data_IF_867851646542
#
_entry.id   IF_867851646542
#
_cell.length_a   1.000
_cell.length_b   1.000
_cell.length_c   1.000
_cell.angle_alpha   90.00
_cell.angle_beta   90.00
_cell.angle_gamma   90.00
#
_symmetry.space_group_name_H-M   'P 1'
#
loop_
_entity.id
_entity.type
_entity.pdbx_description
1 polymer ?
#
# COMPACT_ATOMS: atom_id res chain seq x y z
N UNK A 1 72.10 -8.09 -13.96
CA UNK A 1 71.13 -8.13 -12.96
C UNK A 1 69.89 -7.78 -14.03
N UNK A 2 69.52 -9.35 -14.62
CA UNK A 2 68.33 -8.71 -15.24
C UNK A 2 67.01 -8.57 -14.77
N UNK A 3 65.66 -7.76 -14.39
CA UNK A 3 64.70 -7.72 -13.56
C UNK A 3 63.69 -7.49 -14.22
N UNK A 4 62.62 -8.68 -14.24
CA UNK A 4 61.24 -9.06 -14.52
C UNK A 4 60.20 -8.05 -14.73
N UNK A 5 59.32 -7.89 -15.05
CA UNK A 5 58.11 -7.72 -15.40
C UNK A 5 57.33 -7.88 -15.55
N UNK A 6 56.47 -8.54 -15.14
CA UNK A 6 55.36 -9.22 -15.45
C UNK A 6 53.93 -8.60 -15.54
N UNK A 7 52.94 -8.34 -16.69
CA UNK A 7 51.98 -7.27 -16.03
C UNK A 7 50.81 -8.30 -16.24
N UNK A 8 50.56 -7.57 -14.92
CA UNK A 8 49.01 -8.85 -14.73
C UNK A 8 48.19 -7.19 -14.92
N UNK A 9 47.17 -7.65 -15.65
CA UNK A 9 45.97 -7.23 -16.19
C UNK A 9 44.90 -7.18 -15.33
N UNK A 10 45.04 -6.39 -14.33
CA UNK A 10 43.27 -6.29 -13.50
C UNK A 10 42.47 -5.70 -14.32
N UNK A 11 41.49 -6.69 -14.78
CA UNK A 11 40.18 -6.24 -15.14
C UNK A 11 39.58 -5.98 -14.31
N UNK A 12 39.05 -4.89 -14.42
CA UNK A 12 37.91 -3.83 -13.76
C UNK A 12 36.76 -4.16 -13.76
N UNK A 13 36.31 -5.24 -13.28
CA UNK A 13 34.18 -5.65 -13.00
C UNK A 13 33.86 -4.04 -12.58
N UNK A 14 33.73 -3.17 -13.31
CA UNK A 14 32.76 -2.03 -13.16
C UNK A 14 31.44 -3.25 -12.51
N UNK A 15 31.57 -3.13 -10.94
CA UNK A 15 29.98 -3.75 -10.90
C UNK A 15 29.04 -2.27 -10.75
N UNK A 16 27.79 -2.07 -11.21
CA UNK A 16 27.35 -1.14 -11.25
C UNK A 16 25.91 -1.32 -9.71
N UNK A 17 26.90 -0.90 -8.55
CA UNK A 17 26.15 -0.38 -7.32
C UNK A 17 24.86 0.36 -7.54
N UNK A 18 23.92 -0.08 -8.10
CA UNK A 18 22.83 1.10 -8.02
C UNK A 18 22.75 1.32 -6.37
N UNK A 19 23.20 3.12 -6.31
CA UNK A 19 23.02 3.60 -4.98
C UNK A 19 21.50 2.41 -4.48
N UNK A 20 21.20 2.22 -2.98
CA UNK A 20 20.54 2.06 -2.02
C UNK A 20 19.66 2.89 -2.35
N UNK A 21 18.22 2.75 -3.36
CA UNK A 21 16.96 3.58 -3.16
C UNK A 21 16.50 3.62 -1.80
N UNK A 22 16.50 4.77 -1.40
CA UNK A 22 15.96 5.26 -0.20
C UNK A 22 14.24 5.80 -0.07
N UNK A 23 13.47 5.28 0.87
CA UNK A 23 12.15 5.53 1.09
C UNK A 23 11.96 7.19 1.10
N UNK A 24 10.80 8.03 0.43
CA UNK A 24 10.45 9.34 0.48
C UNK A 24 9.53 9.15 2.16
N UNK A 25 10.00 9.90 2.85
CA UNK A 25 9.42 10.60 3.88
C UNK A 25 8.38 11.04 3.65
N UNK A 26 6.84 11.13 3.51
CA UNK A 26 5.81 11.89 3.53
C UNK A 26 4.61 12.20 4.97
N UNK A 27 4.19 13.25 4.67
CA UNK A 27 2.71 13.37 6.15
C UNK A 27 1.74 12.62 5.10
N UNK A 28 1.40 12.77 3.95
CA UNK A 28 0.20 12.29 2.87
C UNK A 28 0.66 11.10 2.13
N UNK A 29 0.08 9.81 2.17
CA UNK A 29 0.24 9.04 0.98
C UNK A 29 -1.35 8.59 0.40
N UNK A 30 -1.22 7.41 -0.82
CA UNK A 30 -1.76 6.82 -0.93
C UNK A 30 -1.95 5.29 -1.33
N UNK A 31 -2.66 4.42 -0.89
CA UNK A 31 -1.95 2.87 -0.86
C UNK A 31 -2.38 2.28 -2.50
N UNK A 32 -1.39 1.91 -3.01
CA UNK A 32 -1.30 0.85 -4.18
C UNK A 32 -1.03 -0.42 -3.95
N UNK A 33 -2.48 -1.06 -4.60
CA UNK A 33 -2.88 -2.48 -4.30
C UNK A 33 -2.05 -3.23 -5.81
N UNK A 34 -0.97 -4.00 -5.54
CA UNK A 34 -0.99 -5.17 -6.07
C UNK A 34 -0.91 -6.64 -6.03
N UNK A 35 -1.30 -7.56 -6.53
CA UNK A 35 -1.89 -9.00 -6.36
C UNK A 35 -0.29 -9.74 -5.96
N UNK A 36 -0.45 -10.39 -4.93
CA UNK A 36 0.60 -11.67 -4.74
C UNK A 36 0.72 -12.90 -5.16
N UNK A 37 -0.75 -13.02 -5.78
CA UNK A 37 -0.98 -14.50 -6.07
C UNK A 37 -0.69 -14.57 -7.81
N UNK A 38 0.45 -16.26 -7.83
CA UNK A 38 0.33 -16.18 -9.68
C UNK A 38 -1.00 -16.84 -10.15
N UNK A 39 -2.16 -16.95 -9.05
CA UNK A 39 -3.14 -17.36 -9.65
C UNK A 39 -4.19 -16.16 -10.42
N UNK A 40 -4.09 -16.13 -11.80
CA UNK A 40 -4.28 -14.92 -12.61
C UNK A 40 -5.67 -15.50 -12.89
N UNK A 41 -6.55 -15.33 -12.46
CA UNK A 41 -7.84 -14.87 -12.89
C UNK A 41 -8.16 -13.97 -13.98
N UNK A 42 -8.81 -13.75 -14.62
CA UNK A 42 -9.54 -12.11 -15.67
C UNK A 42 -9.63 -11.20 -14.59
N UNK A 43 -10.21 -11.59 -13.47
CA UNK A 43 -10.62 -10.39 -12.10
C UNK A 43 -8.78 -10.03 -11.89
N UNK A 44 -8.06 -10.88 -11.22
CA UNK A 44 -6.74 -10.88 -10.63
C UNK A 44 -5.49 -10.44 -11.33
N UNK A 45 -5.60 -10.76 -12.68
CA UNK A 45 -5.23 -9.94 -13.34
C UNK A 45 -4.72 -9.09 -13.90
N UNK A 46 -6.06 -7.89 -14.23
CA UNK A 46 -6.35 -6.43 -14.19
C UNK A 46 -5.24 -5.84 -12.25
N UNK A 47 -5.24 -6.26 -11.88
CA UNK A 47 -4.97 -5.45 -10.60
C UNK A 47 -3.93 -4.95 -10.32
N UNK A 48 -3.21 -4.95 -10.85
CA UNK A 48 -1.31 -3.84 -11.55
C UNK A 48 -2.06 -1.90 -11.29
N UNK A 49 -1.35 -2.11 -9.89
CA UNK A 49 -0.79 -0.81 -9.15
C UNK A 49 -2.61 -0.01 -9.00
N UNK A 50 -3.56 -0.36 -8.41
CA UNK A 50 -5.06 -0.39 -8.11
C UNK A 50 -5.36 0.58 -7.33
N UNK A 51 -5.68 2.02 -7.11
CA UNK A 51 -5.47 2.41 -5.64
C UNK A 51 -6.58 2.54 -4.93
N UNK A 52 -6.23 2.42 -3.58
CA UNK A 52 -7.77 2.37 -2.54
C UNK A 52 -8.23 3.70 -2.62
N UNK A 53 -9.47 3.70 -2.38
CA UNK A 53 -10.69 4.24 -2.61
C UNK A 53 -11.52 4.57 -1.57
N UNK A 54 -11.85 5.26 -0.60
CA UNK A 54 -13.22 5.42 0.52
C UNK A 54 -14.36 5.26 -0.69
N UNK A 55 -15.41 4.57 0.05
CA UNK A 55 -16.83 4.99 -0.94
C UNK A 55 -17.65 5.72 -0.02
N UNK A 56 -17.84 7.25 0.26
CA UNK A 56 -18.68 7.70 0.70
C UNK A 56 -20.06 7.34 0.20
N UNK A 57 -20.94 7.43 1.67
CA UNK A 57 -22.32 7.17 1.84
C UNK A 57 -23.44 8.09 2.50
N UNK A 58 -24.14 7.97 3.08
CA UNK A 58 -24.82 8.52 4.12
C UNK A 58 -24.33 7.07 5.37
N UNK A 59 -23.65 8.32 6.39
CA UNK A 59 -23.39 8.14 7.38
C UNK A 59 -21.70 7.41 7.95
N UNK A 60 -21.29 6.69 8.86
CA UNK A 60 -20.14 6.51 9.26
C UNK A 60 -19.52 5.56 8.95
N UNK A 61 -19.80 4.78 8.16
CA UNK A 61 -19.07 3.40 7.56
C UNK A 61 -19.42 3.73 6.05
N UNK A 62 -17.64 4.15 5.38
CA UNK A 62 -17.29 3.84 4.18
C UNK A 62 -16.28 2.39 4.15
N UNK A 63 -16.85 1.75 3.23
CA UNK A 63 -16.06 0.67 2.54
C UNK A 63 -14.87 1.24 1.94
N UNK A 64 -13.86 0.35 1.82
CA UNK A 64 -12.44 0.82 0.94
C UNK A 64 -12.81 -0.47 -0.39
N UNK A 65 -12.16 0.29 -1.42
CA UNK A 65 -11.93 -0.47 -2.68
C UNK A 65 -11.60 -0.43 -3.57
N UNK A 66 -11.23 -1.15 -4.53
CA UNK A 66 -9.74 -0.90 -5.40
C UNK A 66 -10.25 -0.20 -6.53
N UNK A 67 -9.63 1.06 -7.19
CA UNK A 67 -9.85 1.21 -8.05
C UNK A 67 -9.08 1.44 -9.41
N UNK A 68 -9.33 1.20 -10.63
CA UNK A 68 -8.27 0.76 -11.56
C UNK A 68 -8.01 2.77 -11.52
N UNK A 69 -6.11 2.67 -11.81
CA UNK A 69 -6.24 4.58 -11.79
C UNK A 69 -6.88 4.81 -13.74
N UNK A 70 -6.69 5.96 -13.92
CA UNK A 70 -7.40 6.66 -14.63
C UNK A 70 -6.45 6.45 -15.41
N UNK A 71 -6.37 6.45 -17.21
CA UNK A 71 -5.48 6.35 -17.90
C UNK A 71 -4.83 7.57 -18.59
N UNK A 72 -5.37 8.69 -17.55
CA UNK A 72 -4.70 10.46 -17.94
C UNK A 72 -3.95 10.41 -16.87
N UNK A 73 -3.93 9.25 -16.00
CA UNK A 73 -2.56 9.65 -15.03
C UNK A 73 -3.51 10.43 -13.69
N UNK A 74 -4.11 10.88 -13.94
CA UNK A 74 -5.46 11.72 -12.57
C UNK A 74 -5.48 10.35 -11.49
N UNK A 75 -4.63 10.72 -10.09
CA UNK A 75 -4.78 9.71 -8.87
C UNK A 75 -6.12 10.12 -8.41
N UNK A 76 -7.00 9.16 -8.16
CA UNK A 76 -8.82 8.55 -7.95
C UNK A 76 -8.84 8.17 -6.51
N UNK A 77 -7.84 7.86 -5.77
CA UNK A 77 -7.15 6.78 -4.25
C UNK A 77 -7.71 8.10 -3.68
N UNK A 78 -7.81 7.72 -2.61
CA UNK A 78 -8.26 8.60 -0.69
C UNK A 78 -6.67 8.49 -0.50
N UNK A 79 -6.48 9.93 -0.11
CA UNK A 79 -5.21 10.28 -0.19
C UNK A 79 -5.48 10.35 1.80
N UNK A 80 -4.39 9.00 2.40
CA UNK A 80 -4.65 9.05 3.98
C UNK A 80 -3.66 9.83 4.60
N UNK A 81 -3.46 9.51 5.91
CA UNK A 81 -2.54 11.03 6.60
C UNK A 81 -2.04 9.25 7.78
N UNK A 82 -1.10 9.38 8.18
CA UNK A 82 -1.00 8.77 9.32
C UNK A 82 -1.23 9.47 11.03
N UNK A 83 -2.63 8.92 11.67
CA UNK A 83 -2.79 9.26 12.68
C UNK A 83 -1.91 8.82 14.09
N UNK A 84 -1.07 9.90 14.76
CA UNK A 84 -0.16 9.46 16.10
C UNK A 84 -1.12 9.37 17.21
N UNK A 85 -2.07 10.45 17.07
CA UNK A 85 -3.22 9.76 18.60
C UNK A 85 -3.97 8.82 18.69
N UNK A 86 -4.63 8.37 17.31
CA UNK A 86 -5.42 6.74 17.19
C UNK A 86 -4.25 5.35 16.86
N UNK A 87 -2.85 5.85 16.95
CA UNK A 87 -2.26 5.19 16.42
C UNK A 87 -2.36 4.52 15.06
N UNK A 88 -2.98 5.03 14.08
CA UNK A 88 -3.83 4.46 12.92
C UNK A 88 -3.73 5.12 11.33
N UNK A 89 -4.29 4.67 10.42
CA UNK A 89 -4.78 5.17 9.29
C UNK A 89 -5.77 6.52 9.29
N UNK A 90 -5.85 7.54 8.69
CA UNK A 90 -6.77 8.55 8.40
C UNK A 90 -7.13 8.70 7.32
N UNK A 91 -8.43 9.66 7.24
CA UNK A 91 -8.56 10.73 6.37
C UNK A 91 -9.67 11.37 6.21
N UNK A 92 -9.49 12.56 5.50
CA UNK A 92 -10.68 13.82 6.11
C UNK A 92 -10.06 14.70 7.15
N UNK A 93 -10.94 15.85 7.64
CA UNK A 93 -10.58 16.95 8.73
C UNK A 93 -11.69 17.04 9.37
N UNK A 94 -11.27 17.54 10.20
CA UNK A 94 -12.04 17.96 11.49
C UNK A 94 -13.20 16.96 11.78
N UNK A 95 -14.77 17.64 11.57
CA UNK A 95 -15.74 16.51 12.06
C UNK A 95 -15.82 15.73 10.90
N UNK A 96 -15.28 15.60 9.98
CA UNK A 96 -15.23 14.31 8.44
C UNK A 96 -14.36 13.73 8.65
N UNK A 97 -13.62 13.82 9.68
CA UNK A 97 -12.11 13.23 9.93
C UNK A 97 -12.79 11.22 10.25
N UNK A 98 -12.17 10.44 9.51
CA UNK A 98 -12.54 8.80 9.71
C UNK A 98 -11.53 8.49 9.59
N UNK A 99 -11.38 7.37 10.01
CA UNK A 99 -9.99 6.02 10.90
C UNK A 99 -10.37 5.18 10.56
N UNK A 100 -9.18 4.52 9.63
CA UNK A 100 -9.42 3.01 9.21
C UNK A 100 -9.59 1.95 10.15
N UNK A 101 -10.56 0.99 10.17
CA UNK A 101 -11.20 -0.22 10.59
C UNK A 101 -11.32 -1.25 9.84
N UNK A 102 -10.12 -2.53 10.89
CA UNK A 102 -9.87 -3.32 10.47
C UNK A 102 -11.05 -4.37 11.68
N UNK A 103 -12.49 -4.76 11.52
CA UNK A 103 -13.28 -5.65 11.64
C UNK A 103 -12.23 -6.33 12.43
N UNK A 104 -12.56 -6.96 13.90
CA UNK A 104 -11.72 -8.02 15.01
C UNK A 104 -12.91 -9.37 15.07
N UNK A 105 -12.72 -10.60 14.28
CA UNK A 105 -13.33 -11.45 14.65
C UNK A 105 -14.68 -11.65 13.59
N UNK A 106 -15.74 -13.27 14.14
CA UNK A 106 -16.56 -13.38 13.16
C UNK A 106 -16.23 -14.74 12.49
N UNK A 107 -17.35 -15.00 11.89
CA UNK A 107 -17.76 -16.30 10.59
C UNK A 107 -17.38 -15.41 9.08
N UNK A 108 -17.25 -14.11 9.06
CA UNK A 108 -17.63 -13.15 8.29
C UNK A 108 -16.45 -13.03 7.22
N UNK A 109 -16.20 -12.34 6.29
CA UNK A 109 -15.52 -11.60 6.04
C UNK A 109 -15.37 -9.94 6.53
N UNK A 110 -14.07 -9.58 6.38
CA UNK A 110 -13.71 -8.65 7.48
C UNK A 110 -13.21 -7.41 6.82
N UNK A 111 -14.28 -7.27 5.86
CA UNK A 111 -14.01 -5.98 4.64
C UNK A 111 -13.83 -4.53 5.47
N UNK A 112 -12.57 -3.83 4.96
CA UNK A 112 -11.77 -2.64 5.66
C UNK A 112 -13.19 -1.44 5.39
N UNK A 113 -12.81 -0.29 6.34
CA UNK A 113 -13.76 0.38 6.01
C UNK A 113 -13.23 1.84 6.70
N UNK A 114 -13.59 2.64 6.26
CA UNK A 114 -13.20 4.35 7.26
C UNK A 114 -14.44 4.49 8.15
N UNK A 115 -14.37 4.50 9.60
CA UNK A 115 -15.10 5.12 10.24
C UNK A 115 -14.56 5.87 11.11
N UNK A 116 -15.70 6.31 11.62
CA UNK A 116 -15.85 8.17 12.58
C UNK A 116 -15.32 7.58 13.76
N UNK A 117 -15.47 6.38 14.19
CA UNK A 117 -15.53 6.05 15.55
C UNK A 117 -13.38 5.91 15.74
N UNK A 118 -13.05 5.38 16.53
CA UNK A 118 -11.24 4.70 17.30
C UNK A 118 -11.42 3.88 15.85
N UNK A 119 -10.47 4.18 15.30
CA UNK A 119 -9.89 2.96 13.98
C UNK A 119 -9.06 1.76 14.69
N UNK A 120 -9.02 0.80 14.26
CA UNK A 120 -8.09 -0.32 14.67
C UNK A 120 -6.61 0.21 14.75
N UNK A 121 -6.17 0.13 15.70
CA UNK A 121 -5.02 0.39 16.70
C UNK A 121 -3.89 -1.00 16.10
N UNK A 122 -2.52 -0.34 15.95
CA UNK A 122 -1.89 -1.20 15.21
C UNK A 122 -1.79 -1.24 13.57
N UNK A 123 -2.09 -1.04 12.79
CA UNK A 123 -2.11 -0.89 11.64
C UNK A 123 -1.11 0.32 11.60
N UNK A 124 0.05 -0.01 10.49
CA UNK A 124 0.83 1.13 10.47
C UNK A 124 1.41 0.80 8.83
N UNK A 125 2.14 1.81 8.20
CA UNK A 125 3.38 1.57 7.42
C UNK A 125 4.77 0.83 7.51
N UNK A 126 4.85 0.04 7.36
CA UNK A 126 6.12 -0.91 7.30
C UNK A 126 7.24 -1.14 6.28
N UNK A 127 8.76 -0.88 6.26
CA UNK A 127 8.98 -1.36 5.20
C UNK A 127 9.29 -2.80 5.41
N UNK A 128 9.34 -3.08 4.38
CA UNK A 128 9.46 -4.52 3.11
C UNK A 128 10.45 -4.47 2.36
N UNK A 129 11.07 -5.49 1.63
CA UNK A 129 12.13 -5.89 0.68
C UNK A 129 11.41 -4.97 -0.55
N UNK A 130 10.17 -5.25 -1.00
CA UNK A 130 9.47 -4.17 -1.94
C UNK A 130 9.04 -3.40 -2.07
N UNK A 131 8.59 -2.85 -0.65
CA UNK A 131 9.02 -1.22 -0.40
C UNK A 131 7.74 -1.12 0.67
N UNK A 132 7.65 0.18 1.37
CA UNK A 132 6.60 0.22 2.13
C UNK A 132 5.25 -0.10 2.04
N UNK A 133 4.48 -0.95 3.31
CA UNK A 133 3.50 -1.30 2.85
C UNK A 133 2.61 -1.17 4.35
N UNK A 134 0.90 -1.08 4.17
CA UNK A 134 0.35 -1.09 4.76
C UNK A 134 0.48 -2.71 5.91
N UNK A 135 0.49 -2.60 6.67
CA UNK A 135 0.27 -4.12 7.83
C UNK A 135 -0.38 -3.95 8.93
N UNK A 136 -1.30 -4.92 9.51
CA UNK A 136 -1.81 -4.96 10.38
C UNK A 136 -1.99 -6.43 10.86
N UNK A 137 -1.25 -6.14 12.45
CA UNK A 137 -0.84 -7.57 13.49
C UNK A 137 -0.06 -8.38 12.41
N UNK A 138 0.89 -9.11 13.33
CA UNK A 138 1.14 -9.95 12.88
C UNK A 138 0.84 -11.15 11.83
N UNK A 139 -0.28 -12.41 11.99
CA UNK A 139 -0.55 -12.78 11.24
C UNK A 139 -1.84 -12.64 10.08
N UNK A 140 -1.53 -11.97 9.19
CA UNK A 140 -2.69 -11.36 8.00
C UNK A 140 -2.56 -10.97 6.96
N UNK A 141 -3.08 -11.07 6.30
CA UNK A 141 -2.98 -10.58 4.86
C UNK A 141 -4.20 -9.85 4.12
N UNK A 142 -4.23 -9.32 3.54
CA UNK A 142 -4.91 -8.37 2.86
C UNK A 142 -5.54 -8.70 1.41
N UNK A 143 -6.84 -8.88 1.29
CA UNK A 143 -6.98 -9.48 0.30
C UNK A 143 -8.52 -8.50 -1.05
N UNK A 144 -8.32 -8.84 -1.89
CA UNK A 144 -9.64 -8.19 -2.59
C UNK A 144 -10.41 -9.25 -3.23
N UNK A 145 -11.96 -8.91 -3.38
CA UNK A 145 -13.09 -9.56 -4.15
C UNK A 145 -13.87 -8.81 -4.78
N UNK A 146 -14.33 -9.69 -5.83
CA UNK A 146 -15.55 -8.92 -6.52
C UNK A 146 -17.03 -9.15 -5.38
N UNK A 147 -17.21 -8.00 -5.43
CA UNK A 147 -18.23 -7.53 -4.20
C UNK A 147 -19.58 -6.42 -5.03
N UNK A 148 -20.96 -6.27 -4.84
CA UNK A 148 -21.85 -5.62 -4.99
C UNK A 148 -22.36 -4.60 -3.60
N UNK A 149 -21.82 -3.87 -3.66
CA UNK A 149 -21.67 -2.65 -2.48
C UNK A 149 -22.79 -1.42 -2.97
N UNK A 150 -24.16 -0.99 -2.31
CA UNK A 150 -25.13 -0.21 -3.14
C UNK A 150 -25.44 -0.19 -4.29
N UNK A 151 -25.93 -1.14 -4.82
CA UNK A 151 -26.39 -1.84 -6.25
C UNK A 151 -25.07 -1.46 -7.37
N UNK A 152 -23.26 -1.45 -6.62
CA UNK A 152 -22.32 -0.99 -7.66
C UNK A 152 -21.37 -2.34 -7.49
N UNK A 153 -21.13 -2.71 -8.40
CA UNK A 153 -19.87 -3.75 -8.55
C UNK A 153 -18.58 -2.87 -8.09
N UNK A 154 -17.98 -3.46 -7.16
CA UNK A 154 -16.49 -3.10 -6.60
C UNK A 154 -15.88 -4.39 -6.16
N UNK A 155 -13.99 -4.02 -6.39
CA UNK A 155 -13.52 -4.78 -5.92
C UNK A 155 -12.95 -4.26 -4.40
N UNK A 156 -13.88 -5.10 -3.36
CA UNK A 156 -13.90 -4.51 -1.73
C UNK A 156 -12.39 -5.35 -1.25
N UNK A 157 -11.92 -4.13 -0.65
CA UNK A 157 -10.55 -4.60 0.20
C UNK A 157 -11.55 -5.13 1.72
N UNK A 158 -10.09 -6.40 1.92
CA UNK A 158 -10.92 -7.37 3.10
C UNK A 158 -9.75 -7.56 3.54
N UNK A 159 -9.68 -8.50 4.65
CA UNK A 159 -8.12 -8.61 5.85
C UNK A 159 -8.74 -10.27 6.03
N UNK A 160 -7.92 -10.92 5.99
CA UNK A 160 -7.92 -12.19 6.90
C UNK A 160 -6.88 -12.82 7.85
N UNK A 161 -7.26 -13.56 8.86
CA UNK A 161 -5.42 -13.72 9.03
C UNK A 161 -5.24 -15.24 8.22
N UNK A 162 -3.54 -15.48 9.23
CA UNK A 162 -2.89 -16.32 8.10
C UNK A 162 -3.49 -17.87 7.64
N UNK A 163 -4.10 -18.15 8.51
CA UNK A 163 -4.94 -19.54 8.60
C UNK A 163 -5.91 -19.62 7.92
N UNK A 164 -6.69 -18.53 7.43
CA UNK A 164 -7.98 -18.68 7.05
C UNK A 164 -7.60 -18.94 5.56
N UNK A 165 -8.72 -19.53 4.91
CA UNK A 165 -8.32 -20.09 3.30
C UNK A 165 -8.80 -18.62 2.65
N UNK A 166 -8.43 -18.01 1.18
CA UNK A 166 -8.16 -17.14 0.83
C UNK A 166 -9.92 -17.75 -0.56
N UNK A 167 -10.71 -17.14 0.18
CA UNK A 167 -12.07 -17.44 -1.00
C UNK A 167 -11.90 -17.31 -2.26
N UNK A 168 -13.08 -18.53 -2.97
CA UNK A 168 -13.09 -18.05 -4.45
C UNK A 168 -13.05 -16.87 -5.01
N UNK A 169 -12.13 -16.99 -6.32
CA UNK A 169 -12.40 -15.87 -6.96
C UNK A 169 -11.46 -14.17 -6.51
N UNK A 170 -10.89 -14.40 -5.07
CA UNK A 170 -9.83 -13.34 -4.68
C UNK A 170 -8.73 -13.54 -4.39
N UNK A 171 -8.05 -12.34 -4.19
CA UNK A 171 -6.70 -12.53 -4.27
C UNK A 171 -6.15 -11.85 -3.37
N UNK A 172 -4.92 -12.39 -2.77
CA UNK A 172 -3.93 -11.57 -1.96
C UNK A 172 -3.20 -10.65 -2.81
N UNK A 173 -3.62 -9.09 -1.60
CA UNK A 173 -3.02 -8.23 -2.21
C UNK A 173 -1.78 -7.50 -1.28
N UNK A 174 -0.38 -6.60 -1.71
CA UNK A 174 0.34 -5.76 -1.11
C UNK A 174 -0.73 -4.82 -1.00
N UNK A 175 -0.40 -3.62 -0.27
CA UNK A 175 -0.68 -2.54 -0.27
C UNK A 175 0.09 -1.79 -0.01
N UNK A 176 0.88 -1.09 -1.09
CA UNK A 176 2.08 0.24 -0.95
C UNK A 176 1.89 1.24 -0.59
N UNK A 177 2.10 2.28 0.48
CA UNK A 177 2.02 3.52 0.61
C UNK A 177 2.79 4.08 -0.71
N UNK A 178 2.63 4.64 -1.67
CA UNK A 178 3.11 5.98 -2.63
C UNK A 178 2.65 7.43 -1.92
N UNK A 179 4.02 8.25 -1.79
CA UNK A 179 3.82 9.63 -1.59
C UNK A 179 2.55 10.28 -2.44
N UNK A 180 1.82 11.13 -1.83
CA UNK A 180 0.95 11.83 -1.80
C UNK A 180 0.73 13.04 -2.00
N UNK A 181 0.33 14.86 -2.96
CA UNK A 181 0.83 15.39 -2.68
C UNK A 181 -1.00 16.33 -1.62
N UNK A 182 -0.39 16.93 -0.75
CA UNK A 182 -1.93 17.47 0.37
C UNK A 182 -0.95 18.28 1.25
N UNK A 183 -1.40 18.70 2.41
CA UNK A 183 -0.94 19.55 3.10
C UNK A 183 -0.53 18.60 4.20
N UNK A 184 0.09 19.10 4.92
CA UNK A 184 0.74 17.93 5.84
C UNK A 184 0.37 17.93 7.25
N UNK A 185 0.44 17.24 8.42
CA UNK A 185 -0.06 17.06 9.66
C UNK A 185 0.82 16.82 10.73
N UNK A 186 2.09 17.44 10.45
CA UNK A 186 2.84 17.77 11.50
C UNK A 186 3.99 16.21 11.06
N UNK A 187 5.34 16.65 12.02
CA UNK A 187 6.30 15.70 11.48
C UNK A 187 6.05 14.65 12.15
N UNK A 188 5.24 13.76 13.30
CA UNK A 188 4.95 12.52 14.03
C UNK A 188 3.55 11.70 13.02
N UNK A 189 3.26 12.57 11.93
CA UNK A 189 2.04 12.03 10.98
C UNK A 189 3.23 11.59 9.72
N UNK A 190 4.06 10.98 9.74
CA UNK A 190 5.40 11.12 8.19
C UNK A 190 5.50 9.40 8.40
N UNK A 191 5.18 8.94 7.58
CA UNK A 191 5.58 7.30 6.92
C UNK A 191 6.86 7.22 5.92
N UNK A 192 7.07 6.22 5.95
CA UNK A 192 7.81 5.89 4.34
C UNK A 192 7.31 5.21 3.39
N UNK A 193 7.41 6.08 2.65
CA UNK A 193 6.56 6.20 0.62
C UNK A 193 7.66 5.48 0.07
N UNK A 194 6.88 5.10 -1.58
CA UNK A 194 7.37 4.99 -2.80
C UNK A 194 7.21 6.39 -3.43
N UNK A 195 7.70 6.57 -3.91
CA UNK A 195 7.42 7.83 -5.65
C UNK A 195 6.52 7.17 -6.67
N UNK A 196 6.68 6.28 -6.44
CA UNK A 196 5.66 5.30 -7.56
C UNK A 196 5.57 3.81 -7.23
N UNK A 197 4.93 2.98 -7.44
CA UNK A 197 4.76 1.78 -7.81
C UNK A 197 4.84 1.03 -9.41
N UNK A 198 5.65 -0.14 -9.39
CA UNK A 198 6.21 -1.11 -10.70
C UNK A 198 6.27 -2.25 -10.46
N UNK A 199 5.27 -2.99 -10.60
CA UNK A 199 5.52 -4.70 -11.03
C UNK A 199 5.08 -5.13 -9.71
N UNK A 200 4.91 -4.06 -8.76
CA UNK A 200 4.88 -4.82 -7.47
C UNK A 200 5.89 -4.58 -6.48
N UNK A 201 6.87 -3.41 -7.27
CA UNK A 201 7.92 -3.28 -6.68
C UNK A 201 8.02 -1.48 -6.47
N UNK A 202 8.67 -0.85 -5.21
CA UNK A 202 8.49 0.70 -4.84
C UNK A 202 9.60 1.06 -5.86
N UNK A 203 9.60 2.07 -6.75
CA UNK A 203 10.32 3.09 -7.00
C UNK A 203 10.75 4.29 -5.92
N UNK A 204 11.86 4.86 -5.85
CA UNK A 204 12.34 5.58 -5.10
C UNK A 204 12.91 6.87 -5.89
N UNK A 205 13.18 8.26 -5.59
CA UNK A 205 13.48 8.95 -6.46
C UNK A 205 15.73 8.76 -6.34
N UNK A 206 15.81 9.15 -7.72
CA UNK A 206 17.13 8.86 -7.30
C UNK A 206 18.00 9.58 -6.46
N UNK A 207 19.13 9.74 -5.84
CA UNK A 207 19.65 10.44 -5.29
C UNK A 207 20.74 11.73 -6.11
N UNK A 208 20.01 12.98 -5.56
CA UNK A 208 20.98 14.22 -6.80
C UNK A 208 22.78 13.73 -6.05
N UNK A 209 23.66 13.54 -6.59
CA UNK A 209 24.93 13.10 -5.99
C UNK A 209 24.92 14.79 -5.63
#
# INVERSE_FOLDING_TARGET
>A
MTKFNSFLLATSITQLTLPPDLPTLSGNFQLIAHVKSPNITKFTAGIENWEVASLPGPGCHEPLSLKKPSDNGTASGTTFWFNPETTGIAYGDGEDMKTLSVPKGGHGERALSMDCRRGTPGVRIVPREDGPQLVYGSNGTFYVCPRRVRAQGIAQLLYREKDELLPYMCADVALFAKWAKGRTRGDESVVDCCTDVRDGVCTFPPQPR
#
